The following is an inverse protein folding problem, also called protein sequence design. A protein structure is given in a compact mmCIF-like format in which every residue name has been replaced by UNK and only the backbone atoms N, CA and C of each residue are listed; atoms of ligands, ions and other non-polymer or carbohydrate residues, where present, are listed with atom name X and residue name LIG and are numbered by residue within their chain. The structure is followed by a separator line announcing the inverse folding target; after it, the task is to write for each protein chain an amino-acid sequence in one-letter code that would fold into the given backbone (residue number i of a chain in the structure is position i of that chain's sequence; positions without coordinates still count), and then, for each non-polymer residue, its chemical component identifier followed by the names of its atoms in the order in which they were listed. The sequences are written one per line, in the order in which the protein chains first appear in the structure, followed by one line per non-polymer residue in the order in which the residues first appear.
data_IF_930224433627
#
_entry.id   IF_930224433627
#
_cell.length_a   1.000
_cell.length_b   1.000
_cell.length_c   1.000
_cell.angle_alpha   90.00
_cell.angle_beta   90.00
_cell.angle_gamma   90.00
#
_symmetry.space_group_name_H-M   'P 1'
#
loop_
_entity.id
_entity.type
_entity.pdbx_description
1 polymer ?
#
# COMPACT_ATOMS: atom_id res chain seq x y z
N UNK A 1 -10.83 25.04 16.89
CA UNK A 1 -11.83 25.47 18.22
C UNK A 1 -11.24 25.54 19.54
N UNK A 2 -10.66 24.25 19.80
CA UNK A 2 -10.32 23.63 21.07
C UNK A 2 -8.62 23.94 21.54
N UNK A 3 -8.10 23.62 20.45
CA UNK A 3 -6.43 23.83 20.51
C UNK A 3 -6.00 25.64 20.61
N UNK A 4 -6.95 26.24 20.39
CA UNK A 4 -7.01 27.84 20.15
C UNK A 4 -7.11 28.42 21.38
N UNK A 5 -8.30 27.41 22.03
CA UNK A 5 -8.56 28.10 23.45
C UNK A 5 -7.31 27.74 24.42
N UNK A 6 -6.56 26.54 24.00
CA UNK A 6 -5.41 26.27 25.24
C UNK A 6 -4.19 26.99 24.78
N UNK A 7 -3.95 27.71 23.37
CA UNK A 7 -2.65 28.39 22.95
C UNK A 7 -3.17 29.89 23.59
N UNK A 8 -4.32 30.48 23.59
CA UNK A 8 -4.97 31.93 24.38
C UNK A 8 -4.57 31.65 25.91
N UNK A 9 -5.10 30.82 26.58
CA UNK A 9 -4.28 30.63 27.94
C UNK A 9 -2.83 30.81 28.66
N UNK A 10 -2.51 29.74 27.28
CA UNK A 10 -0.95 29.45 27.91
C UNK A 10 -0.49 30.77 27.42
N UNK A 11 -0.69 32.01 26.84
CA UNK A 11 -0.15 33.31 26.67
C UNK A 11 -0.14 34.11 27.97
N UNK A 12 -1.25 33.88 28.94
CA UNK A 12 -1.55 34.54 30.00
C UNK A 12 -0.54 33.66 31.11
N UNK A 13 0.66 32.73 30.99
CA UNK A 13 0.94 32.13 31.97
C UNK A 13 2.16 32.94 32.33
N UNK A 14 2.46 33.45 33.52
CA UNK A 14 3.78 34.10 33.91
C UNK A 14 4.94 33.23 33.00
N UNK A 15 5.90 34.21 33.10
CA UNK A 15 6.96 33.61 32.26
C UNK A 15 8.15 32.90 32.65
N UNK A 16 7.47 32.52 34.05
CA UNK A 16 8.56 30.81 34.74
C UNK A 16 7.94 29.39 34.29
N UNK A 17 7.16 29.71 32.85
CA UNK A 17 6.49 27.93 32.49
C UNK A 17 7.39 27.80 31.74
N UNK A 18 8.48 28.47 30.85
CA UNK A 18 8.55 27.83 29.63
C UNK A 18 8.82 26.85 29.11
N UNK A 19 9.32 26.00 29.91
CA UNK A 19 9.44 24.62 30.04
C UNK A 19 7.72 23.65 29.36
N UNK A 20 6.61 24.16 30.32
CA UNK A 20 5.37 23.51 30.65
C UNK A 20 5.06 23.54 28.96
N UNK A 21 5.31 25.75 28.53
CA UNK A 21 4.75 25.93 27.33
C UNK A 21 4.91 25.06 26.10
N UNK A 22 6.46 24.74 26.00
CA UNK A 22 7.07 23.76 25.14
C UNK A 22 6.24 22.30 24.94
N UNK A 23 6.36 21.82 26.32
CA UNK A 23 5.69 20.12 26.40
C UNK A 23 4.15 20.37 26.15
N UNK A 24 3.10 20.87 26.45
CA UNK A 24 2.04 21.57 26.05
C UNK A 24 2.01 21.41 24.73
N UNK A 25 2.47 22.06 24.01
CA UNK A 25 2.78 22.43 22.20
C UNK A 25 3.01 21.25 21.67
N UNK A 26 3.73 20.34 22.59
CA UNK A 26 4.01 19.10 22.11
C UNK A 26 3.36 18.25 22.00
N UNK A 27 2.54 17.68 23.03
CA UNK A 27 1.22 17.28 23.31
C UNK A 27 0.30 17.33 22.81
N UNK A 28 -0.20 18.80 22.79
CA UNK A 28 -1.46 19.13 21.61
C UNK A 28 -0.85 18.68 20.34
N UNK A 29 -0.06 19.02 19.55
CA UNK A 29 0.65 18.51 18.38
C UNK A 29 0.40 17.08 18.08
N UNK A 30 0.81 16.51 19.04
CA UNK A 30 0.68 15.10 19.01
C UNK A 30 -0.68 14.23 18.79
N UNK A 31 -1.55 15.21 19.97
CA UNK A 31 -3.03 14.06 19.81
C UNK A 31 -3.40 15.11 18.65
N UNK A 32 -3.51 15.80 18.08
CA UNK A 32 -4.28 16.45 16.99
C UNK A 32 -3.77 15.72 15.36
N UNK A 33 -4.21 15.10 14.67
CA UNK A 33 -4.46 14.37 13.46
C UNK A 33 -3.73 15.33 12.61
N UNK A 34 -4.60 16.72 12.18
CA UNK A 34 -4.33 18.03 11.21
C UNK A 34 -3.80 19.05 12.54
N UNK A 35 -3.27 19.79 12.05
CA UNK A 35 -3.26 21.03 12.54
C UNK A 35 -3.04 22.21 11.45
N UNK A 36 -4.04 23.23 11.61
CA UNK A 36 -3.75 24.09 10.42
C UNK A 36 -2.23 25.06 10.35
N UNK A 37 -1.90 25.05 9.36
CA UNK A 37 -0.38 25.47 9.43
C UNK A 37 -0.40 27.01 9.55
N UNK A 38 -1.39 27.55 9.50
CA UNK A 38 -1.80 29.04 9.43
C UNK A 38 -1.29 29.73 11.45
N UNK A 39 -2.70 28.81 11.58
CA UNK A 39 -2.96 28.58 13.35
C UNK A 39 -1.46 28.40 13.92
N UNK A 40 -0.66 27.53 13.24
CA UNK A 40 0.41 27.31 14.27
C UNK A 40 1.57 27.85 14.23
N UNK A 41 2.16 28.68 13.04
CA UNK A 41 2.83 29.52 12.75
C UNK A 41 2.57 30.43 13.71
N UNK A 42 0.96 31.02 13.35
CA UNK A 42 0.62 32.25 14.37
C UNK A 42 0.89 32.06 16.10
N UNK A 43 0.47 30.74 16.93
CA UNK A 43 1.21 30.28 17.69
C UNK A 43 2.05 30.64 17.71
N UNK A 44 3.15 29.87 16.96
CA UNK A 44 4.61 30.02 17.43
C UNK A 44 4.90 31.39 17.36
N UNK A 45 4.66 32.22 17.01
CA UNK A 45 5.62 33.96 16.56
C UNK A 45 5.29 34.57 18.17
N UNK A 46 3.39 34.03 18.52
CA UNK A 46 2.90 35.46 19.38
C UNK A 46 3.24 34.70 21.02
N UNK A 47 3.40 33.10 21.00
CA UNK A 47 3.90 32.45 22.22
C UNK A 47 5.15 32.86 22.75
N UNK A 48 5.91 32.22 21.88
CA UNK A 48 7.53 32.39 22.01
C UNK A 48 8.82 33.04 21.01
N UNK A 49 8.38 34.05 20.94
CA UNK A 49 9.36 34.84 19.81
C UNK A 49 10.86 34.44 20.57
N UNK A 50 10.98 34.13 21.50
CA UNK A 50 12.55 34.42 22.13
C UNK A 50 13.00 32.76 22.26
N UNK A 51 12.28 31.79 21.52
CA UNK A 51 12.41 30.45 21.87
C UNK A 51 11.70 29.60 20.25
N UNK A 52 12.63 30.77 19.50
CA UNK A 52 12.33 29.64 18.12
C UNK A 52 13.38 28.86 17.44
N UNK A 53 14.38 28.59 18.18
CA UNK A 53 15.23 27.62 18.28
C UNK A 53 14.86 26.46 18.44
N UNK A 54 14.14 26.37 19.83
CA UNK A 54 13.23 25.07 20.47
C UNK A 54 12.22 24.69 19.39
N UNK A 55 11.25 25.30 18.40
CA UNK A 55 10.54 25.14 17.92
C UNK A 55 11.17 24.80 16.42
N UNK A 56 12.18 24.95 16.14
CA UNK A 56 12.51 25.01 14.94
C UNK A 56 13.17 23.26 15.15
N UNK A 57 13.73 22.94 16.43
CA UNK A 57 13.69 21.49 16.74
C UNK A 57 12.83 20.50 16.66
N UNK A 58 11.72 20.93 17.15
CA UNK A 58 10.82 20.21 17.19
C UNK A 58 9.90 20.25 15.92
N UNK A 59 9.91 20.89 14.87
CA UNK A 59 9.31 21.27 13.70
C UNK A 59 10.40 19.85 12.95
N UNK A 60 11.91 19.87 13.00
CA UNK A 60 12.55 18.99 12.36
C UNK A 60 12.18 17.52 13.16
N UNK A 61 12.34 17.30 14.67
CA UNK A 61 11.79 16.26 14.83
C UNK A 61 10.29 16.02 14.06
N UNK A 62 9.02 16.68 14.00
CA UNK A 62 8.31 16.10 13.68
C UNK A 62 8.21 15.67 11.79
N UNK A 63 9.11 16.80 11.41
CA UNK A 63 9.41 16.62 9.78
C UNK A 63 9.63 15.04 9.74
N UNK A 64 10.70 14.73 10.81
CA UNK A 64 11.24 13.56 10.18
C UNK A 64 10.80 11.66 11.13
N UNK A 65 9.64 12.02 11.78
CA UNK A 65 8.55 11.29 11.80
C UNK A 65 7.40 11.12 10.87
N UNK A 66 6.86 12.50 10.10
CA UNK A 66 5.56 12.49 9.34
C UNK A 66 6.90 11.48 7.62
N UNK A 67 8.21 11.61 7.88
CA UNK A 67 8.89 10.84 6.35
C UNK A 67 9.02 9.60 6.79
N UNK A 68 9.49 9.45 7.99
CA UNK A 68 9.14 7.88 8.83
C UNK A 68 8.28 7.03 8.54
N UNK A 69 6.78 7.30 9.04
CA UNK A 69 5.79 7.06 8.82
C UNK A 69 4.68 7.10 7.69
N UNK A 70 5.53 8.12 6.49
CA UNK A 70 5.08 8.01 4.97
C UNK A 70 5.69 7.08 4.09
N UNK A 71 6.78 6.60 4.82
CA UNK A 71 7.84 5.25 4.31
C UNK A 71 7.45 4.55 4.59
N UNK A 72 7.37 3.94 6.01
CA UNK A 72 6.87 2.73 6.19
C UNK A 72 5.46 2.37 6.00
N UNK A 73 4.57 3.26 5.60
CA UNK A 73 3.28 3.23 5.16
C UNK A 73 3.73 2.87 3.59
N UNK A 74 3.83 3.44 3.16
CA UNK A 74 4.28 3.39 1.66
C UNK A 74 5.20 2.14 0.99
N UNK A 75 5.74 1.53 1.85
CA UNK A 75 6.55 0.50 1.70
C UNK A 75 5.33 -0.87 1.74
N UNK A 76 4.88 -0.63 3.23
CA UNK A 76 3.88 -1.92 3.79
C UNK A 76 2.81 -1.75 2.30
N UNK A 77 1.86 -0.53 2.60
CA UNK A 77 1.07 -0.68 1.20
C UNK A 77 1.56 -1.61 -0.04
N UNK A 78 2.48 -1.12 -0.77
CA UNK A 78 3.18 -1.33 -2.13
C UNK A 78 3.53 -2.64 -2.10
N UNK A 79 4.09 -3.23 -0.85
CA UNK A 79 4.38 -4.56 -0.64
C UNK A 79 3.26 -5.72 -0.83
N UNK A 80 2.17 -5.33 0.10
CA UNK A 80 1.13 -5.90 0.22
C UNK A 80 -0.26 -6.15 -0.95
N UNK A 81 0.21 -4.62 -1.87
CA UNK A 81 -0.43 -4.83 -2.91
C UNK A 81 0.30 -5.98 -4.25
N UNK A 82 1.64 -5.58 -4.24
CA UNK A 82 2.79 -5.77 -4.78
C UNK A 82 2.59 -8.12 -4.43
N UNK A 83 2.18 -7.86 -3.20
CA UNK A 83 2.42 -9.67 -3.62
C UNK A 83 0.39 -10.16 -3.59
N UNK A 84 -0.10 -9.62 -3.35
CA UNK A 84 -1.41 -9.60 -3.60
C UNK A 84 -1.71 -10.18 -5.29
N UNK A 85 -1.47 -8.57 -6.20
CA UNK A 85 -1.30 -8.86 -7.25
C UNK A 85 -0.80 -10.18 -8.02
N UNK A 86 0.54 -9.99 -7.56
CA UNK A 86 1.51 -11.16 -8.37
C UNK A 86 0.72 -12.79 -7.94
N UNK A 87 0.50 -13.13 -6.59
CA UNK A 87 -0.11 -14.68 -6.43
C UNK A 87 -1.41 -14.57 -7.40
N UNK A 88 -2.76 -13.22 -7.38
CA UNK A 88 -3.71 -13.88 -7.88
C UNK A 88 -3.70 -14.04 -9.32
N UNK A 89 -2.24 -13.47 -9.95
CA UNK A 89 -2.25 -13.54 -11.45
C UNK A 89 -1.44 -14.84 -11.38
N UNK A 90 -0.30 -14.96 -10.92
CA UNK A 90 0.25 -16.47 -11.16
C UNK A 90 -0.56 -17.60 -10.99
N UNK A 91 -1.76 -17.79 -9.80
CA UNK A 91 -2.60 -18.41 -9.74
C UNK A 91 -3.37 -18.35 -10.78
N UNK A 92 -4.04 -17.22 -10.90
CA UNK A 92 -4.79 -17.54 -12.43
C UNK A 92 -3.97 -18.20 -13.94
N UNK A 93 -2.61 -17.29 -14.06
CA UNK A 93 -2.37 -18.09 -15.04
C UNK A 93 -1.91 -19.78 -15.22
N UNK A 94 -1.55 -19.74 -14.13
CA UNK A 94 -1.00 -21.38 -13.88
C UNK A 94 -2.56 -22.58 -13.92
N UNK A 95 -3.60 -22.05 -13.58
CA UNK A 95 -4.39 -23.03 -13.59
C UNK A 95 -4.99 -22.75 -15.32
N UNK A 96 -4.84 -21.39 -15.98
CA UNK A 96 -5.34 -21.63 -17.02
C UNK A 96 -4.52 -22.69 -18.10
N UNK A 97 -3.04 -22.02 -18.12
CA UNK A 97 -1.83 -23.33 -18.88
C UNK A 97 -1.86 -24.74 -17.42
N UNK A 98 -2.47 -25.26 -16.60
CA UNK A 98 -2.58 -26.79 -16.40
C UNK A 98 -3.82 -27.06 -17.14
N UNK A 99 -4.89 -26.03 -17.15
CA UNK A 99 -6.07 -27.15 -17.94
C UNK A 99 -6.00 -27.14 -19.23
N UNK A 100 -5.44 -26.13 -20.26
CA UNK A 100 -4.98 -25.96 -21.06
C UNK A 100 -4.19 -27.22 -21.58
N UNK A 101 -2.67 -27.09 -20.98
CA UNK A 101 -1.99 -28.59 -20.95
C UNK A 101 -2.54 -29.80 -20.75
N UNK A 102 -3.34 -29.85 -19.83
CA UNK A 102 -4.22 -31.31 -19.01
C UNK A 102 -5.03 -31.63 -20.71
N UNK A 103 -5.99 -30.33 -21.11
CA UNK A 103 -6.69 -30.83 -22.28
C UNK A 103 -6.12 -31.27 -23.43
N UNK A 104 -4.61 -30.95 -23.60
CA UNK A 104 -3.90 -31.15 -24.99
C UNK A 104 -3.16 -32.83 -24.60
N UNK A 105 -2.44 -33.30 -23.58
CA UNK A 105 -2.82 -34.36 -22.93
C UNK A 105 -3.30 -35.34 -23.32
N UNK A 106 -4.88 -35.07 -22.33
CA UNK A 106 -5.93 -36.56 -22.43
C UNK A 106 -5.84 -36.34 -23.80
N UNK A 107 -5.86 -35.31 -24.94
CA UNK A 107 -6.00 -35.28 -26.68
C UNK A 107 -5.06 -36.28 -27.60
N UNK A 108 -3.80 -36.11 -26.41
CA UNK A 108 -2.78 -37.12 -27.48
C UNK A 108 -2.84 -38.47 -26.72
N UNK A 109 -3.08 -38.85 -25.45
CA UNK A 109 -3.45 -39.98 -25.30
C UNK A 109 -4.44 -40.60 -25.61
N UNK A 110 -5.76 -39.84 -26.25
CA UNK A 110 -6.91 -40.69 -26.79
C UNK A 110 -6.59 -40.77 -28.18
N UNK A 111 -5.48 -39.84 -29.28
CA UNK A 111 -4.54 -40.54 -30.49
C UNK A 111 -4.40 -41.25 -30.11
N UNK A 112 -3.14 -41.87 -28.92
CA UNK A 112 -2.61 -43.23 -29.14
C UNK A 112 -3.32 -43.82 -28.71
N UNK A 113 -4.31 -44.17 -28.54
CA UNK A 113 -5.38 -45.23 -28.10
C UNK A 113 -5.85 -45.31 -29.18
N UNK A 114 -6.27 -44.48 -30.78
CA UNK A 114 -6.86 -44.66 -31.75
C UNK A 114 -8.22 -44.36 -31.65
N UNK A 115 -8.62 -43.10 -30.91
CA UNK A 115 -9.71 -42.61 -31.27
C UNK A 115 -9.68 -41.74 -32.40
N UNK A 116 -10.81 -41.31 -33.13
CA UNK A 116 -10.83 -40.66 -34.22
C UNK A 116 -10.94 -38.95 -33.94
N UNK A 117 -10.69 -38.24 -34.71
CA UNK A 117 -10.75 -36.95 -34.20
C UNK A 117 -11.67 -36.04 -33.84
N UNK A 118 -12.40 -36.09 -34.89
CA UNK A 118 -14.39 -35.83 -34.23
C UNK A 118 -14.52 -36.25 -32.86
N UNK A 119 -14.34 -37.43 -32.30
CA UNK A 119 -14.87 -37.90 -31.03
C UNK A 119 -13.75 -37.14 -29.88
N UNK A 120 -12.24 -36.94 -30.22
CA UNK A 120 -11.41 -36.27 -29.12
C UNK A 120 -11.96 -34.66 -29.41
N UNK A 121 -12.45 -34.02 -30.46
CA UNK A 121 -12.68 -32.84 -30.51
C UNK A 121 -14.02 -32.31 -29.86
N UNK A 122 -15.01 -33.11 -29.45
CA UNK A 122 -16.51 -33.38 -28.84
C UNK A 122 -15.81 -33.99 -27.52
N UNK A 123 -14.40 -34.55 -26.89
CA UNK A 123 -14.84 -34.55 -25.63
C UNK A 123 -14.04 -33.60 -24.86
N UNK A 124 -13.05 -33.11 -25.63
CA UNK A 124 -12.08 -32.31 -25.46
C UNK A 124 -12.35 -30.80 -25.66
N UNK A 125 -13.26 -30.54 -26.38
CA UNK A 125 -13.54 -29.04 -27.13
C UNK A 125 -12.62 -28.41 -27.63
N UNK A 126 -11.55 -29.00 -27.92
CA UNK A 126 -10.67 -29.13 -28.74
C UNK A 126 -10.80 -28.50 -30.32
N UNK A 127 -10.24 -27.59 -31.07
CA UNK A 127 -10.78 -27.46 -33.00
C UNK A 127 -10.08 -28.86 -33.55
N UNK A 128 -10.41 -29.89 -34.41
CA UNK A 128 -10.01 -30.44 -35.43
C UNK A 128 -8.21 -30.00 -35.60
N UNK A 129 -8.26 -28.87 -35.63
CA UNK A 129 -7.42 -28.15 -36.50
C UNK A 129 -5.69 -28.31 -35.29
N UNK A 130 -6.45 -27.87 -34.09
CA UNK A 130 -5.61 -28.03 -32.82
C UNK A 130 -5.29 -29.50 -32.57
N UNK A 131 -6.02 -30.71 -32.38
CA UNK A 131 -5.75 -32.12 -32.79
C UNK A 131 -4.70 -32.64 -33.47
N UNK A 132 -5.31 -32.01 -35.08
CA UNK A 132 -4.14 -32.45 -35.87
C UNK A 132 -2.93 -31.76 -35.60
N UNK A 133 -2.83 -30.19 -35.12
CA UNK A 133 -1.38 -30.32 -34.97
C UNK A 133 -0.72 -30.92 -33.69
N UNK A 134 -1.33 -31.47 -32.47
CA UNK A 134 -0.41 -32.66 -31.30
C UNK A 134 -0.64 -33.81 -32.42
N UNK A 135 -1.16 -34.09 -33.04
CA UNK A 135 -0.82 -35.25 -33.63
C UNK A 135 0.23 -35.67 -35.07
N UNK A 136 0.44 -34.53 -35.28
CA UNK A 136 2.10 -33.99 -36.35
C UNK A 136 2.85 -34.19 -35.11
N UNK A 137 2.66 -33.95 -33.78
CA UNK A 137 3.78 -33.68 -32.64
C UNK A 137 4.32 -35.12 -32.31
N UNK A 138 3.53 -36.00 -32.70
CA UNK A 138 3.64 -37.39 -32.37
C UNK A 138 4.16 -38.42 -33.31
N UNK A 139 4.13 -38.13 -34.55
CA UNK A 139 5.17 -38.29 -35.93
C UNK A 139 6.21 -37.76 -35.90
#
# INVERSE_FOLDING_TARGET
VEVEKIFWQMREMERGYSYLQVSIIEYILGAVEKVDEEILIECIEKILPERREDLMTLAEKWRREGIREGIERGIREGIERGIREGIERGIREGREQGIQEGIEKAALNALQKGLDIETIAEITGLSVERIEELKKKLN
#
